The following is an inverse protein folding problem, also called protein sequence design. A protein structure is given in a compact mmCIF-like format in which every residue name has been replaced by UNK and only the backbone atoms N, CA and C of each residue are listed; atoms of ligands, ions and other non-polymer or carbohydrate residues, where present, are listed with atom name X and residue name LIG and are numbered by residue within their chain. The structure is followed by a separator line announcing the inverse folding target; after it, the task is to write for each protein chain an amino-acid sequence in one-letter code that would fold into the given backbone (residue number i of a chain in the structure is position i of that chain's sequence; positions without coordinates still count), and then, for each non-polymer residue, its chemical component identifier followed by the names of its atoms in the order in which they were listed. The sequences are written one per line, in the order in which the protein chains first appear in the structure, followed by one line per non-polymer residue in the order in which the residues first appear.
data_IF_965600059342
#
_entry.id   IF_965600059342
#
_cell.length_a   1.000
_cell.length_b   1.000
_cell.length_c   1.000
_cell.angle_alpha   90.00
_cell.angle_beta   90.00
_cell.angle_gamma   90.00
#
_symmetry.space_group_name_H-M   'P 1'
#
loop_
_entity.id
_entity.type
_entity.pdbx_description
1 polymer ?
#
# COMPACT_ATOMS: atom_id res chain seq x y z
N UNK A 1 -11.08 5.01 15.79
CA UNK A 1 -11.15 3.69 16.05
C UNK A 1 -10.57 3.12 16.79
N UNK A 2 -11.36 2.38 18.24
CA UNK A 2 -10.45 1.54 19.26
C UNK A 2 -9.64 0.26 18.31
N UNK A 3 -8.40 0.11 18.26
CA UNK A 3 -7.88 -1.56 17.77
C UNK A 3 -8.25 -2.49 18.39
N UNK A 4 -9.25 -2.88 19.81
CA UNK A 4 -9.54 -3.25 20.31
C UNK A 4 -10.57 -4.64 19.79
N UNK A 5 -11.06 -4.36 18.48
CA UNK A 5 -12.46 -5.27 18.01
C UNK A 5 -11.92 -5.21 17.10
N UNK A 6 -10.82 -5.16 16.33
CA UNK A 6 -11.12 -5.87 14.69
C UNK A 6 -10.09 -7.21 14.50
N UNK A 7 -10.66 -7.71 13.47
CA UNK A 7 -9.95 -9.01 13.00
C UNK A 7 -9.04 -8.63 12.10
N UNK A 8 -9.77 -7.83 11.01
CA UNK A 8 -8.54 -7.44 9.60
C UNK A 8 -8.32 -6.18 9.65
N UNK A 9 -7.25 -5.92 9.33
CA UNK A 9 -6.57 -4.51 9.77
C UNK A 9 -6.31 -4.14 8.29
N UNK A 10 -6.41 -2.81 7.89
CA UNK A 10 -6.25 -2.40 5.86
C UNK A 10 -5.50 -0.96 6.26
N UNK A 11 -4.27 -0.65 6.37
CA UNK A 11 -3.05 0.52 6.38
C UNK A 11 -2.65 0.83 4.66
N UNK A 12 -2.32 1.88 5.05
CA UNK A 12 -1.59 2.17 3.07
C UNK A 12 -0.37 3.50 3.64
N UNK A 13 0.27 3.92 2.46
CA UNK A 13 0.84 5.19 2.34
C UNK A 13 1.62 5.84 3.94
N UNK A 14 2.38 4.70 4.26
CA UNK A 14 3.03 5.24 5.37
C UNK A 14 4.25 5.98 5.10
N UNK A 15 5.00 6.16 4.27
CA UNK A 15 5.97 5.53 3.64
C UNK A 15 6.82 6.34 4.58
N UNK A 16 7.80 5.92 5.22
CA UNK A 16 8.87 5.50 5.68
C UNK A 16 9.96 6.32 5.81
N UNK A 17 10.62 6.90 6.47
CA UNK A 17 11.79 7.38 5.58
C UNK A 17 12.03 8.83 4.28
N UNK A 18 10.79 9.11 4.62
CA UNK A 18 10.77 10.70 4.06
C UNK A 18 11.55 11.68 4.87
N UNK A 19 11.61 12.63 3.82
CA UNK A 19 12.83 13.62 4.54
C UNK A 19 11.91 14.97 5.50
N UNK A 20 11.03 14.94 5.83
CA UNK A 20 9.48 15.75 6.24
C UNK A 20 9.22 14.98 7.49
N UNK A 21 9.71 13.79 7.54
CA UNK A 21 9.71 13.48 8.95
C UNK A 21 10.92 13.05 9.68
N UNK A 22 11.79 13.69 9.69
CA UNK A 22 13.37 13.64 10.52
C UNK A 22 13.63 13.02 12.26
N UNK A 23 12.65 13.06 12.85
CA UNK A 23 12.67 12.50 13.93
C UNK A 23 11.89 11.09 13.89
N UNK A 24 11.33 10.48 12.85
CA UNK A 24 10.83 9.06 12.88
C UNK A 24 9.81 8.82 13.52
N UNK A 25 8.75 10.09 13.59
CA UNK A 25 7.83 10.18 14.24
C UNK A 25 6.73 8.93 13.73
N UNK A 26 6.39 8.82 12.31
CA UNK A 26 5.71 8.26 11.52
C UNK A 26 6.23 6.68 11.64
N UNK A 27 7.40 6.80 11.69
CA UNK A 27 7.78 4.83 11.84
C UNK A 27 7.66 4.50 13.34
N UNK A 28 7.86 5.57 13.97
CA UNK A 28 7.37 4.64 15.76
C UNK A 28 6.11 5.07 16.05
N UNK A 29 5.37 5.71 15.28
CA UNK A 29 3.84 5.62 15.37
C UNK A 29 2.87 4.11 14.50
N UNK A 30 3.60 4.28 13.50
CA UNK A 30 3.92 2.82 12.61
C UNK A 30 3.47 1.06 13.43
N UNK A 31 5.33 1.94 14.22
CA UNK A 31 5.55 0.84 14.64
C UNK A 31 4.52 0.36 15.95
N UNK A 32 4.12 1.24 16.99
CA UNK A 32 2.94 1.52 18.33
C UNK A 32 2.14 0.52 17.54
N UNK A 33 1.43 1.43 16.12
CA UNK A 33 0.09 0.78 15.90
C UNK A 33 0.07 -1.48 15.51
N UNK A 34 1.15 -1.49 14.85
CA UNK A 34 1.41 -2.85 14.80
C UNK A 34 1.43 -3.70 15.76
N UNK A 35 2.65 -3.03 17.02
CA UNK A 35 2.28 -3.80 18.16
C UNK A 35 1.55 -3.62 19.26
N UNK A 36 0.19 -2.66 18.97
CA UNK A 36 -1.40 -2.58 19.91
C UNK A 36 -2.00 -3.30 18.87
N UNK A 37 -1.98 -4.20 17.70
CA UNK A 37 -3.09 -5.42 16.90
C UNK A 37 -2.92 -6.35 18.42
N UNK A 38 -4.74 -6.45 18.42
CA UNK A 38 -5.09 -7.79 19.36
C UNK A 38 -4.59 -8.83 19.11
N UNK A 39 -4.77 -9.38 20.14
CA UNK A 39 -4.11 -11.00 19.72
C UNK A 39 -5.23 -12.01 18.90
N UNK A 40 -6.32 -11.69 18.41
CA UNK A 40 -7.02 -12.24 17.65
C UNK A 40 -7.31 -11.76 16.18
N UNK A 41 -6.01 -10.93 15.96
CA UNK A 41 -5.70 -10.65 14.58
C UNK A 41 -5.74 -11.82 13.76
N UNK A 42 -6.21 -11.38 12.57
CA UNK A 42 -6.14 -12.59 12.02
C UNK A 42 -5.55 -12.10 10.98
N UNK A 43 -5.79 -11.03 10.32
CA UNK A 43 -4.97 -10.31 9.14
C UNK A 43 -4.50 -8.95 8.63
N UNK A 44 -3.42 -9.16 8.25
CA UNK A 44 -3.14 -7.50 8.40
C UNK A 44 -2.76 -6.94 6.58
N UNK A 45 -3.41 -6.34 6.07
CA UNK A 45 -3.33 -5.92 4.17
C UNK A 45 -2.44 -4.66 4.79
N UNK A 46 -1.08 -4.49 3.73
CA UNK A 46 -0.42 -3.01 3.90
C UNK A 46 -0.65 -3.25 2.22
N UNK A 47 -1.43 -1.95 2.42
CA UNK A 47 -1.77 -1.31 1.17
C UNK A 47 -0.66 -0.43 0.41
N UNK A 48 0.18 -0.79 0.01
CA UNK A 48 1.02 0.03 -1.07
C UNK A 48 1.68 1.22 -0.07
N UNK A 49 2.75 1.52 -0.23
CA UNK A 49 3.84 2.96 -0.03
C UNK A 49 3.66 3.05 1.71
N UNK A 50 4.27 1.73 1.86
CA UNK A 50 4.79 1.48 3.31
C UNK A 50 5.73 2.25 3.81
N UNK A 51 7.03 2.06 2.52
CA UNK A 51 8.53 2.80 2.75
C UNK A 51 8.13 3.76 1.56
N UNK A 52 8.83 4.83 2.02
CA UNK A 52 8.99 6.00 1.12
C UNK A 52 10.09 6.05 -0.25
N UNK A 53 11.03 4.81 -0.10
CA UNK A 53 11.44 4.06 -1.18
C UNK A 53 11.96 2.38 -0.55
N UNK A 54 11.55 1.68 -1.18
CA UNK A 54 12.38 0.03 -1.03
C UNK A 54 12.57 -1.07 -2.19
N UNK A 55 13.95 -1.48 -2.00
CA UNK A 55 14.55 -2.22 -3.23
C UNK A 55 15.15 -3.30 -2.32
N UNK A 56 14.44 -3.98 -3.23
CA UNK A 56 15.63 -5.85 -2.52
C UNK A 56 16.74 -5.94 -3.45
N UNK A 57 17.69 -5.97 -2.11
CA UNK A 57 19.16 -6.72 -2.70
C UNK A 57 19.28 -8.10 -2.34
N UNK A 58 20.23 -8.70 -3.37
CA UNK A 58 20.11 -10.27 -2.92
C UNK A 58 21.22 -10.38 -1.68
N UNK A 59 21.76 -9.79 -1.06
CA UNK A 59 22.25 -9.89 0.57
C UNK A 59 22.28 -8.77 1.16
N UNK A 60 22.03 -8.00 0.88
CA UNK A 60 21.29 -6.82 2.31
C UNK A 60 20.23 -6.72 2.37
N UNK A 61 19.63 -6.16 3.19
CA UNK A 61 18.35 -5.12 3.24
C UNK A 61 18.83 -3.67 3.60
N UNK A 62 18.00 -2.66 2.86
CA UNK A 62 18.26 -1.15 3.11
C UNK A 62 18.39 -0.78 4.38
N UNK A 63 19.35 -0.06 5.37
CA UNK A 63 19.69 0.19 6.44
C UNK A 63 18.29 1.34 6.96
N UNK A 64 18.22 0.68 8.14
CA UNK A 64 16.47 1.60 9.03
C UNK A 64 15.60 0.46 8.94
N UNK A 65 14.48 0.83 9.57
CA UNK A 65 12.76 -0.05 10.13
C UNK A 65 13.32 -1.02 10.04
N UNK A 66 14.24 -1.65 11.12
CA UNK A 66 14.93 -3.26 11.45
C UNK A 66 13.90 -3.52 12.92
N UNK A 67 12.99 -2.53 13.35
CA UNK A 67 11.81 -3.01 14.15
C UNK A 67 11.00 -3.03 13.85
N UNK A 68 10.33 -2.00 12.79
CA UNK A 68 9.24 -3.15 11.97
C UNK A 68 9.32 -4.06 11.64
N UNK A 69 10.77 -4.45 11.03
CA UNK A 69 10.31 -5.45 10.21
C UNK A 69 10.20 -6.76 11.22
N UNK A 70 11.03 -6.65 12.14
CA UNK A 70 10.87 -7.11 13.77
C UNK A 70 9.39 -7.62 13.97
N UNK A 71 8.85 -6.32 14.19
CA UNK A 71 7.37 -6.47 14.40
C UNK A 71 6.66 -6.91 13.04
N UNK A 72 6.91 -6.86 12.02
CA UNK A 72 6.13 -7.51 11.26
C UNK A 72 6.42 -9.19 11.10
N UNK A 73 7.47 -9.33 11.21
CA UNK A 73 8.17 -10.99 11.59
C UNK A 73 7.21 -11.37 13.11
N UNK A 74 7.51 -10.64 14.05
CA UNK A 74 6.28 -10.91 15.16
C UNK A 74 4.79 -11.21 14.89
N UNK A 75 4.62 -11.08 14.09
CA UNK A 75 2.84 -10.49 13.67
C UNK A 75 2.73 -12.28 12.66
N UNK A 76 3.78 -12.51 12.26
CA UNK A 76 4.14 -14.02 10.91
C UNK A 76 3.95 -14.77 12.21
N UNK A 77 4.82 -14.72 12.94
CA UNK A 77 5.30 -15.86 13.46
C UNK A 77 4.09 -16.30 15.25
N UNK A 78 3.29 -14.90 15.46
CA UNK A 78 1.86 -15.13 15.77
C UNK A 78 1.26 -16.33 15.55
N UNK A 79 0.98 -15.77 14.28
CA UNK A 79 0.25 -16.95 13.28
C UNK A 79 -0.81 -15.53 12.33
N UNK A 80 -0.47 -14.05 12.41
CA UNK A 80 -1.18 -13.23 11.85
C UNK A 80 -0.72 -13.40 9.51
N UNK A 81 -1.57 -13.30 9.52
CA UNK A 81 -1.32 -13.32 7.96
C UNK A 81 -1.17 -11.57 7.64
N UNK A 82 0.00 -11.84 7.12
CA UNK A 82 0.61 -10.13 6.43
C UNK A 82 0.32 -9.85 5.29
N UNK A 83 -0.38 -9.57 4.13
CA UNK A 83 -0.24 -9.06 2.53
C UNK A 83 -0.01 -7.90 2.60
N UNK A 84 1.54 -8.24 1.56
CA UNK A 84 2.01 -6.41 1.14
C UNK A 84 1.20 -6.49 -0.43
N UNK A 85 0.88 -5.22 -0.73
CA UNK A 85 0.45 -5.13 -1.96
C UNK A 85 1.36 -4.16 -2.14
N UNK A 86 2.41 -3.84 -3.04
CA UNK A 86 3.55 -3.10 -3.52
C UNK A 86 2.63 -1.88 -4.39
N UNK A 87 3.17 -0.78 -3.61
CA UNK A 87 2.48 0.62 -3.84
C UNK A 87 3.79 1.19 -5.00
N UNK A 88 3.65 2.41 -5.46
CA UNK A 88 4.62 2.86 -6.71
C UNK A 88 6.08 3.64 -5.74
N UNK A 89 6.08 3.22 -4.56
CA UNK A 89 7.60 3.83 -3.89
C UNK A 89 8.19 2.10 -3.55
N UNK A 90 7.39 1.34 -3.66
CA UNK A 90 7.76 0.02 -2.88
C UNK A 90 7.54 -1.38 -3.71
N UNK A 91 7.47 -0.82 -5.37
CA UNK A 91 7.23 -1.69 -5.89
C UNK A 91 8.29 -3.42 -6.11
N UNK A 92 9.44 -3.12 -5.53
CA UNK A 92 10.66 -4.04 -5.41
C UNK A 92 10.63 -4.48 -4.10
N UNK A 93 9.84 -4.63 -3.38
CA UNK A 93 9.60 -5.22 -2.50
C UNK A 93 9.19 -6.95 -3.04
N UNK A 94 10.23 -7.65 -2.83
CA UNK A 94 9.82 -8.63 -3.41
C UNK A 94 10.40 -10.34 -2.47
N UNK A 95 10.66 -10.80 -2.86
CA UNK A 95 11.35 -12.20 -1.99
C UNK A 95 11.92 -12.09 -0.36
N UNK A 96 12.39 -11.16 -0.13
CA UNK A 96 12.84 -10.57 1.12
C UNK A 96 12.02 -10.78 2.36
N UNK A 97 10.35 -9.95 2.08
CA UNK A 97 9.53 -9.93 2.53
C UNK A 97 8.67 -11.45 3.15
N UNK A 98 9.13 -12.31 1.76
CA UNK A 98 8.32 -13.71 1.90
C UNK A 98 8.79 -14.59 2.84
N UNK A 99 10.45 -14.38 2.63
CA UNK A 99 11.34 -15.19 2.55
C UNK A 99 11.74 -15.09 4.37
N UNK A 100 11.98 -14.10 4.54
CA UNK A 100 12.69 -13.63 6.12
C UNK A 100 11.78 -13.08 6.79
N UNK A 101 10.57 -12.48 6.44
CA UNK A 101 9.36 -12.36 7.66
C UNK A 101 7.74 -13.01 7.20
N UNK A 102 8.07 -13.89 6.43
CA UNK A 102 6.73 -14.75 6.63
C UNK A 102 5.74 -13.65 5.54
N UNK A 103 5.76 -12.71 5.35
CA UNK A 103 5.13 -11.48 4.57
C UNK A 103 4.54 -11.93 3.22
N UNK A 104 3.04 -12.32 2.81
CA UNK A 104 2.55 -12.76 0.89
C UNK A 104 3.19 -11.26 0.59
N UNK A 105 3.34 -11.18 -0.85
CA UNK A 105 3.62 -10.18 -1.32
C UNK A 105 2.55 -10.68 -2.37
N UNK A 106 1.90 -9.70 -2.52
CA UNK A 106 0.36 -9.85 -3.45
C UNK A 106 1.06 -8.81 -4.75
N UNK A 107 1.17 -9.38 -6.14
CA UNK A 107 1.44 -8.82 -6.83
C UNK A 107 0.20 -8.44 -7.87
N UNK A 108 -0.61 -8.81 -7.46
CA UNK A 108 -2.01 -8.38 -8.68
C UNK A 108 -2.39 -6.71 -7.51
N UNK A 109 -2.52 -6.22 -8.63
CA UNK A 109 -2.94 -4.79 -8.55
C UNK A 109 -4.61 -4.46 -7.72
N UNK A 110 -5.37 -4.78 -8.32
CA UNK A 110 -6.60 -5.28 -7.09
C UNK A 110 -6.92 -6.19 -7.34
N UNK A 111 -7.21 -7.22 -5.98
CA UNK A 111 -7.68 -8.47 -5.43
C UNK A 111 -9.17 -8.16 -5.02
N UNK A 112 -10.17 -9.52 -5.37
CA UNK A 112 -11.40 -9.58 -4.85
C UNK A 112 -11.17 -10.85 -3.79
N UNK A 113 -11.51 -10.70 -2.82
CA UNK A 113 -11.76 -11.56 -1.27
C UNK A 113 -13.48 -11.36 -0.77
N UNK A 114 -13.26 -12.33 0.57
CA UNK A 114 -14.57 -12.44 1.20
C UNK A 114 -13.66 -12.28 2.53
N UNK A 115 -14.22 -11.76 3.20
CA UNK A 115 -14.13 -11.04 4.67
C UNK A 115 -15.12 -11.33 5.54
N UNK A 116 -15.60 -12.31 6.63
CA UNK A 116 -16.63 -12.21 7.25
C UNK A 116 -18.17 -11.42 6.88
N UNK A 117 -18.29 -12.43 5.61
CA UNK A 117 -19.46 -12.50 4.54
C UNK A 117 -19.49 -10.99 3.77
N UNK A 118 -18.48 -10.22 3.68
CA UNK A 118 -18.50 -9.24 2.87
C UNK A 118 -17.58 -9.49 1.71
N UNK A 119 -18.10 -8.82 0.42
CA UNK A 119 -17.12 -8.95 -0.82
C UNK A 119 -16.06 -7.43 -0.77
N UNK A 120 -14.74 -7.82 -0.68
CA UNK A 120 -14.06 -6.87 -0.77
C UNK A 120 -12.74 -6.48 -1.33
N UNK A 121 -12.90 -5.15 -2.48
CA UNK A 121 -11.65 -5.28 -3.64
C UNK A 121 -11.00 -4.59 -3.15
N UNK A 122 -9.34 -4.72 -2.48
CA UNK A 122 -8.28 -3.81 -2.22
C UNK A 122 -7.31 -3.70 -3.06
N UNK A 123 -6.35 -2.87 -2.92
CA UNK A 123 -5.20 -2.90 -3.32
C UNK A 123 -4.53 -1.60 -3.28
N UNK A 124 -3.58 -0.93 -3.61
CA UNK A 124 -2.64 0.29 -3.72
C UNK A 124 -3.56 1.41 -4.38
N UNK A 125 -3.52 1.62 -5.30
CA UNK A 125 -4.47 2.28 -6.00
C UNK A 125 -3.68 3.10 -7.16
N UNK A 126 -3.00 2.86 -6.99
CA UNK A 126 -1.50 3.55 -8.06
C UNK A 126 -2.43 2.73 -9.86
N UNK A 127 -3.15 2.07 -9.80
CA UNK A 127 -3.44 1.17 -10.62
C UNK A 127 -3.82 2.30 -12.27
N UNK A 128 -4.66 3.39 -11.66
CA UNK A 128 -5.15 3.99 -13.11
C UNK A 128 -4.12 4.96 -13.51
N UNK A 129 -2.35 4.90 -12.51
CA UNK A 129 -1.41 5.95 -13.02
C UNK A 129 -0.49 5.22 -14.24
N UNK A 130 -0.93 3.36 -14.51
CA UNK A 130 -0.88 3.04 -15.68
C UNK A 130 -1.22 3.22 -16.98
N UNK A 131 -2.27 4.10 -17.19
CA UNK A 131 -3.27 4.25 -18.32
C UNK A 131 -2.70 4.91 -19.32
N UNK A 132 -1.77 5.99 -19.14
CA UNK A 132 -1.81 6.92 -19.91
C UNK A 132 -0.38 7.43 -19.91
N UNK A 133 0.15 8.22 -20.98
CA UNK A 133 1.21 8.79 -21.72
C UNK A 133 2.57 8.24 -20.65
N UNK A 134 3.55 9.45 -20.12
CA UNK A 134 4.94 9.21 -19.19
C UNK A 134 4.55 8.38 -18.54
N UNK A 135 3.83 8.21 -17.35
CA UNK A 135 3.63 7.72 -16.05
C UNK A 135 3.58 5.98 -16.59
N UNK A 136 2.96 5.59 -17.80
CA UNK A 136 3.10 4.34 -18.62
C UNK A 136 4.16 3.90 -18.79
N UNK A 137 4.98 4.70 -19.40
CA UNK A 137 6.55 4.82 -19.77
C UNK A 137 6.99 4.59 -18.34
N UNK A 138 6.89 5.05 -17.56
CA UNK A 138 7.90 4.83 -16.45
C UNK A 138 7.50 3.46 -15.69
N UNK A 139 5.98 3.29 -15.23
CA UNK A 139 5.87 2.72 -15.07
C UNK A 139 6.36 1.15 -15.53
N UNK A 140 6.05 0.65 -17.00
CA UNK A 140 7.07 -0.37 -18.00
C UNK A 140 8.37 -0.54 -17.93
N UNK A 141 9.30 0.90 -17.12
CA UNK A 141 10.41 0.67 -16.79
C UNK A 141 10.73 0.21 -15.81
N UNK A 142 9.98 0.46 -14.45
CA UNK A 142 10.28 -0.29 -13.43
C UNK A 142 9.63 -1.30 -12.80
N UNK A 143 9.00 -2.16 -13.50
CA UNK A 143 8.65 -3.56 -14.02
C UNK A 143 9.11 -4.62 -14.91
N UNK A 144 10.25 -3.54 -15.98
CA UNK A 144 11.02 -4.27 -16.52
C UNK A 144 12.09 -5.20 -15.58
N UNK A 145 12.49 -6.75 -15.73
CA UNK A 145 13.77 -6.87 -15.39
C UNK A 145 15.11 -6.76 -15.51
N UNK A 146 14.98 -6.37 -16.56
CA UNK A 146 16.41 -5.44 -17.44
C UNK A 146 16.64 -4.13 -16.23
N UNK A 147 15.90 -3.16 -16.59
CA UNK A 147 16.04 -1.94 -15.66
C UNK A 147 16.02 -2.40 -13.98
N UNK A 148 15.15 -2.72 -13.45
CA UNK A 148 15.40 -3.75 -12.25
C UNK A 148 17.21 -4.29 -11.95
N UNK A 149 17.43 -5.32 -13.07
CA UNK A 149 18.89 -5.60 -12.89
C UNK A 149 19.47 -3.83 -12.52
N UNK A 150 19.54 -3.36 -13.63
CA UNK A 150 20.54 -2.46 -13.56
C UNK A 150 20.47 -1.25 -12.50
N UNK A 151 18.87 -0.84 -11.97
CA UNK A 151 19.26 -0.21 -10.88
C UNK A 151 20.20 -1.13 -9.81
N UNK A 152 19.74 -2.33 -9.61
CA UNK A 152 20.31 -3.21 -8.27
C UNK A 152 22.08 -3.10 -8.80
N UNK A 153 22.24 -2.76 -9.95
CA UNK A 153 24.23 -2.62 -9.72
C UNK A 153 24.48 -1.42 -9.41
N UNK A 154 23.73 -0.36 -9.55
CA UNK A 154 24.27 1.10 -8.87
C UNK A 154 24.49 0.74 -7.70
N UNK A 155 25.38 2.09 -7.47
CA UNK A 155 25.68 2.41 -6.00
C UNK A 155 24.46 2.37 -5.39
N UNK A 156 24.43 2.04 -4.29
CA UNK A 156 23.10 2.00 -3.27
C UNK A 156 22.94 3.49 -2.65
N UNK A 157 24.18 4.18 -2.40
CA UNK A 157 23.65 5.46 -2.17
C UNK A 157 23.43 6.48 -3.28
N UNK A 158 23.69 6.24 -4.50
CA UNK A 158 22.78 7.20 -6.09
C UNK A 158 21.73 6.22 -5.89
N UNK A 159 21.03 5.40 -5.55
CA UNK A 159 19.97 4.85 -6.07
C UNK A 159 19.00 5.40 -5.21
N UNK A 160 19.22 5.53 -3.47
CA UNK A 160 18.31 6.18 -2.48
C UNK A 160 18.23 7.67 -3.12
N UNK A 161 19.82 8.25 -3.08
CA UNK A 161 19.32 10.02 -3.66
C UNK A 161 18.70 10.20 -5.03
N UNK A 162 18.36 9.72 -5.57
CA UNK A 162 17.31 9.01 -7.28
C UNK A 162 16.29 9.54 -6.57
N UNK A 163 16.35 7.98 -5.69
CA UNK A 163 14.79 7.78 -5.07
C UNK A 163 14.00 9.21 -4.14
N UNK A 164 14.53 9.73 -3.12
CA UNK A 164 14.57 10.56 -2.27
C UNK A 164 14.26 11.70 -3.60
N UNK A 165 14.82 12.15 -4.12
CA UNK A 165 14.98 13.72 -5.18
C UNK A 165 13.35 13.73 -5.87
N UNK A 166 13.23 11.97 -6.60
CA UNK A 166 11.99 11.96 -7.04
C UNK A 166 10.99 11.71 -6.32
N UNK A 167 10.68 11.65 -5.13
CA UNK A 167 9.71 11.15 -4.11
C UNK A 167 9.43 12.58 -3.41
N UNK A 168 10.48 13.34 -3.50
CA UNK A 168 9.70 15.24 -3.38
C UNK A 168 9.47 15.73 -4.30
N UNK A 169 10.02 15.61 -5.40
CA UNK A 169 9.18 16.27 -6.76
C UNK A 169 7.59 15.95 -7.11
N UNK A 170 7.74 14.70 -7.13
CA UNK A 170 6.53 13.93 -7.26
C UNK A 170 5.35 14.43 -6.45
N UNK A 171 5.61 14.32 -4.76
CA UNK A 171 4.97 15.73 -4.11
C UNK A 171 4.49 16.71 -4.18
N UNK A 172 5.22 17.78 -4.47
CA UNK A 172 5.33 18.70 -4.90
C UNK A 172 4.53 18.90 -5.87
N UNK A 173 3.67 18.24 -6.88
CA UNK A 173 3.37 18.49 -7.57
C UNK A 173 1.60 18.05 -7.37
N UNK A 174 1.76 16.89 -6.06
CA UNK A 174 0.35 16.86 -5.87
C UNK A 174 -0.30 17.76 -5.60
N UNK A 175 -1.75 17.57 -5.88
CA UNK A 175 -2.77 18.36 -5.46
C UNK A 175 -4.16 17.55 -4.91
N UNK A 176 -4.80 17.76 -3.79
CA UNK A 176 -5.08 16.55 -3.37
C UNK A 176 -6.96 17.16 -4.08
N UNK A 177 -7.16 16.13 -4.66
CA UNK A 177 -8.85 16.29 -5.05
C UNK A 177 -9.78 16.68 -3.99
N UNK A 178 -10.40 17.85 -3.69
CA UNK A 178 -11.27 17.67 -2.93
C UNK A 178 -12.82 16.66 -3.03
N UNK A 179 -12.88 16.49 -3.83
CA UNK A 179 -14.07 15.42 -4.30
C UNK A 179 -13.67 14.39 -5.10
N UNK A 180 -14.01 13.40 -3.89
CA UNK A 180 -13.30 12.24 -4.01
C UNK A 180 -14.07 11.50 -5.84
N UNK A 181 -15.48 11.91 -6.11
CA UNK A 181 -16.01 11.44 -7.04
C UNK A 181 -15.45 11.78 -8.79
N UNK A 182 -14.93 12.79 -8.65
CA UNK A 182 -13.94 12.69 -9.55
C UNK A 182 -12.24 12.02 -9.78
N UNK A 183 -11.90 11.83 -8.51
CA UNK A 183 -10.84 10.89 -8.79
C UNK A 183 -11.42 9.52 -9.51
N UNK A 184 -10.00 9.31 -10.44
CA UNK A 184 -9.69 7.80 -11.33
C UNK A 184 -9.84 6.86 -10.37
N UNK A 185 -9.90 6.11 -9.15
CA UNK A 185 -10.26 5.35 -8.47
C UNK A 185 -11.95 4.98 -7.83
N UNK A 186 -12.50 6.37 -8.06
CA UNK A 186 -14.05 6.30 -8.15
C UNK A 186 -14.63 5.74 -9.10
N UNK A 187 -14.27 6.35 -10.30
CA UNK A 187 -14.39 5.84 -11.85
C UNK A 187 -13.84 4.72 -12.01
N UNK A 188 -12.92 3.90 -11.38
CA UNK A 188 -12.58 2.51 -11.34
C UNK A 188 -13.57 1.90 -10.92
N UNK A 189 -14.05 1.79 -9.42
CA UNK A 189 -14.44 1.54 -8.58
C UNK A 189 -16.19 0.84 -9.36
N UNK A 190 -16.65 2.11 -10.09
CA UNK A 190 -17.71 1.65 -10.36
C UNK A 190 -17.52 1.29 -11.49
N UNK A 191 -16.63 1.71 -12.60
CA UNK A 191 -16.31 0.60 -13.68
C UNK A 191 -16.32 -0.98 -13.42
N UNK A 192 -15.74 -1.03 -12.30
CA UNK A 192 -15.00 -2.60 -11.90
C UNK A 192 -16.52 -3.05 -11.60
N UNK A 193 -17.51 -2.46 -10.48
CA UNK A 193 -18.65 -3.30 -9.97
C UNK A 193 -19.63 -3.59 -10.91
N UNK A 194 -19.47 -2.74 -12.58
CA UNK A 194 -20.62 -2.71 -13.33
C UNK A 194 -20.48 -3.86 -14.50
N UNK A 195 -18.47 -4.18 -13.89
CA UNK A 195 -17.94 -5.14 -15.17
C UNK A 195 -18.06 -6.75 -14.82
N UNK A 196 -18.33 -6.54 -12.97
CA UNK A 196 -18.40 -8.25 -12.29
C UNK A 196 -19.93 -8.28 -12.18
N UNK A 197 -20.93 -7.24 -12.21
CA UNK A 197 -22.24 -7.23 -12.60
C UNK A 197 -22.69 -7.80 -13.28
N UNK A 198 -21.94 -7.52 -14.95
CA UNK A 198 -22.26 -8.13 -15.90
C UNK A 198 -22.12 -9.24 -16.46
N UNK A 199 -20.65 -9.47 -15.58
CA UNK A 199 -20.19 -10.92 -15.81
C UNK A 199 -20.66 -11.88 -14.64
N UNK A 200 -21.95 -11.66 -14.02
CA UNK A 200 -22.44 -12.80 -12.96
C UNK A 200 -21.48 -12.36 -11.80
N UNK A 201 -20.88 -12.30 -12.04
CA UNK A 201 -20.18 -11.94 -10.70
C UNK A 201 -20.93 -11.73 -8.99
N UNK A 202 -20.35 -12.07 -7.83
CA UNK A 202 -21.06 -11.29 -6.57
C UNK A 202 -20.44 -9.54 -6.44
N UNK A 203 -21.90 -8.87 -5.86
CA UNK A 203 -21.29 -7.31 -5.41
C UNK A 203 -20.16 -7.21 -5.09
N UNK A 204 -19.28 -6.26 -4.94
CA UNK A 204 -18.52 -5.95 -4.05
C UNK A 204 -19.09 -4.84 -2.92
N UNK A 205 -18.86 -5.22 -1.34
CA UNK A 205 -19.79 -4.55 -0.59
C UNK A 205 -18.67 -3.79 -0.23
N UNK A 206 -17.29 -3.04 -0.49
CA UNK A 206 -16.32 -2.16 -0.02
C UNK A 206 -15.06 -2.48 -1.25
N UNK A 207 -14.61 -1.18 -1.29
CA UNK A 207 -13.21 -0.90 -2.38
C UNK A 207 -12.40 -0.04 -1.25
N UNK A 208 -11.09 -0.50 -0.86
CA UNK A 208 -10.31 -0.60 0.08
C UNK A 208 -8.78 0.00 -0.84
N UNK A 209 -8.44 1.37 -1.07
CA UNK A 209 -7.31 1.48 -1.39
C UNK A 209 -6.66 2.86 -0.50
N UNK A 210 -5.61 3.02 -1.19
CA UNK A 210 -4.91 4.20 -0.74
C UNK A 210 -4.76 4.95 -1.38
N UNK A 211 -3.10 5.64 -1.99
CA UNK A 211 -2.63 6.49 -2.98
C UNK A 211 -2.84 7.92 -3.28
N UNK A 212 -3.91 8.05 -3.14
CA UNK A 212 -4.43 9.29 -2.64
C UNK A 212 -3.92 10.19 -1.71
N UNK A 213 -3.53 9.61 -0.71
CA UNK A 213 -2.94 10.39 0.68
C UNK A 213 -4.33 11.39 1.25
N UNK A 214 -5.44 11.59 0.73
CA UNK A 214 -6.89 12.08 1.16
C UNK A 214 -8.03 10.93 1.79
N UNK A 215 -8.15 11.06 2.56
CA UNK A 215 -8.99 10.06 3.65
C UNK A 215 -10.53 10.30 3.31
N UNK A 216 -11.06 9.27 2.63
CA UNK A 216 -12.51 9.54 2.32
C UNK A 216 -13.18 8.69 2.18
N UNK A 217 -14.23 8.40 1.61
CA UNK A 217 -15.68 7.60 1.56
C UNK A 217 -16.60 8.05 0.37
N UNK A 218 -17.32 7.49 -0.29
CA UNK A 218 -18.33 7.69 -0.63
C UNK A 218 -18.90 6.26 -1.51
N UNK A 219 -20.05 6.21 -1.72
CA UNK A 219 -21.21 5.17 -2.36
C UNK A 219 -20.92 5.28 -3.43
N UNK A 220 -20.69 4.03 -4.17
CA UNK A 220 -20.69 3.51 -5.61
C UNK A 220 -21.85 3.51 -6.35
N UNK A 221 -22.14 3.53 -7.14
CA UNK A 221 -23.35 4.14 -8.25
C UNK A 221 -23.70 2.42 -8.73
N UNK A 222 -22.55 1.99 -9.15
CA UNK A 222 -22.62 0.18 -9.22
C UNK A 222 -22.56 -0.73 -8.18
N UNK A 223 -22.95 -0.12 -6.73
CA UNK A 223 -23.15 -0.68 -5.61
C UNK A 223 -21.63 -0.98 -4.65
N UNK A 224 -21.85 -0.69 -3.13
CA UNK A 224 -20.89 -0.75 -2.53
C UNK A 224 -20.25 0.50 -2.10
N UNK A 225 -19.66 0.78 -1.16
CA UNK A 225 -19.07 1.99 -0.86
C UNK A 225 -16.85 1.49 -1.10
N UNK A 226 -16.72 3.04 -1.37
CA UNK A 226 -15.11 2.87 -1.72
C UNK A 226 -14.17 3.54 -0.24
N UNK A 227 -14.03 3.14 0.12
CA UNK A 227 -13.25 4.00 1.26
C UNK A 227 -11.51 3.86 1.04
N UNK A 228 -10.71 5.24 0.73
CA UNK A 228 -9.78 5.46 0.88
C UNK A 228 -8.96 5.90 2.34
N UNK A 229 -8.26 4.60 2.60
CA UNK A 229 -7.41 4.80 3.85
C UNK A 229 -6.44 6.77 3.36
N UNK A 230 -5.99 7.05 4.40
CA UNK A 230 -5.52 7.99 4.78
C UNK A 230 -3.55 8.17 4.85
N UNK A 231 -3.00 8.87 4.69
CA UNK A 231 -1.60 8.41 4.96
C UNK A 231 -1.30 8.62 6.47
N UNK A 232 -0.10 8.65 6.90
CA UNK A 232 0.38 8.23 8.38
C UNK A 232 1.24 9.88 8.58
N UNK A 233 0.72 10.84 7.88
CA UNK A 233 1.36 12.53 7.91
C UNK A 233 0.73 13.06 9.43
N UNK A 234 -0.60 12.80 9.37
CA UNK A 234 -0.75 13.43 10.50
C UNK A 234 -1.30 12.82 11.84
N UNK A 235 -0.62 11.27 11.99
CA UNK A 235 -0.99 10.11 12.65
C UNK A 235 -1.42 9.20 11.99
N UNK A 236 -1.88 8.52 13.36
CA UNK A 236 -2.60 6.76 12.99
C UNK A 236 -3.43 6.62 11.71
N UNK A 237 -3.60 5.72 10.72
CA UNK A 237 -4.57 5.61 9.80
C UNK A 237 -4.51 4.21 9.22
N UNK A 238 -5.64 3.77 9.65
CA UNK A 238 -6.05 2.28 9.16
C UNK A 238 -7.51 2.24 8.99
N UNK A 239 -7.82 1.01 8.91
CA UNK A 239 -9.47 0.60 8.49
C UNK A 239 -9.52 -0.70 9.49
N UNK A 240 -10.37 -0.81 10.15
CA UNK A 240 -10.64 -2.61 10.51
C UNK A 240 -12.03 -2.89 10.04
N UNK A 241 -12.08 -4.68 10.19
CA UNK A 241 -13.13 -5.16 10.22
C UNK A 241 -13.12 -6.34 11.50
#
# INVERSE_FOLDING_TARGET
MDVRQGKYFFTADVHMGMSDDPHGVREQDFLDFLRSLPQDTQRLYLLGDVFDFWIDYKSVAPRGYVRILAALADLTDRGVQVFFYPGNHDWWVTDYFEKELGVKVVKEYCTVMELDGKTICLGHGDMPLAAKGKARLIFHLFHSKFWIAVLRAMPVRFIFWLARTWSASSRSKHRPDPDITTTGLYKFADKFGRDRAAAGEPPVDLYIFGHIHTPARAQIPSGGELLILGDWSAGPSYFCL
#
